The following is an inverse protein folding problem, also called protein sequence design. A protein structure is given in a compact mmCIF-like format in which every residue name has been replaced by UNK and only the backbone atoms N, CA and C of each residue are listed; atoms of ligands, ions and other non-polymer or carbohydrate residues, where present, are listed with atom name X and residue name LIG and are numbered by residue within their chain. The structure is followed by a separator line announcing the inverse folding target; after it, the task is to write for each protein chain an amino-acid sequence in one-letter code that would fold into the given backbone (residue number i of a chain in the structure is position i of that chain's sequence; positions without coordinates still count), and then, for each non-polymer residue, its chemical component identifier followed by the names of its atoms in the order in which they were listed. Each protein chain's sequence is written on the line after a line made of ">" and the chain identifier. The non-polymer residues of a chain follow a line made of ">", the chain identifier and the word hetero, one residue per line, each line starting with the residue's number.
data_IF_039093241205
#
_entry.id   IF_039093241205
#
_cell.length_a   1.000
_cell.length_b   1.000
_cell.length_c   1.000
_cell.angle_alpha   90.00
_cell.angle_beta   90.00
_cell.angle_gamma   90.00
#
_symmetry.space_group_name_H-M   'P 1'
#
loop_
_entity.id
_entity.type
_entity.pdbx_description
1 polymer ?
#
# COMPACT_ATOMS: atom_id res chain seq x y z
N UNK A 1 -13.90 -17.84 -11.93
CA UNK A 1 -12.10 -17.05 -12.17
C UNK A 1 -11.57 -15.88 -11.62
N UNK A 2 -12.33 -14.71 -11.62
CA UNK A 2 -12.41 -13.30 -10.91
C UNK A 2 -10.88 -13.18 -9.52
N UNK A 3 -11.71 -14.54 -8.69
CA UNK A 3 -10.54 -14.98 -7.31
C UNK A 3 -9.06 -15.42 -7.47
N UNK A 4 -8.90 -16.24 -8.13
CA UNK A 4 -8.22 -17.00 -9.13
C UNK A 4 -6.95 -15.46 -9.61
N UNK A 5 -7.41 -14.64 -9.90
CA UNK A 5 -6.70 -13.37 -10.88
C UNK A 5 -6.09 -12.63 -9.76
N UNK A 6 -7.08 -11.99 -8.53
CA UNK A 6 -6.35 -11.34 -7.40
C UNK A 6 -5.77 -12.06 -6.53
N UNK A 7 -5.83 -13.17 -6.29
CA UNK A 7 -4.52 -13.98 -5.69
C UNK A 7 -3.23 -13.98 -6.44
N UNK A 8 -3.49 -14.06 -7.44
CA UNK A 8 -2.21 -13.86 -8.44
C UNK A 8 -1.20 -12.57 -8.42
N UNK A 9 -2.63 -11.48 -8.69
CA UNK A 9 -2.39 -10.26 -8.58
C UNK A 9 -1.83 -9.41 -7.43
N UNK A 10 -2.17 -10.29 -6.03
CA UNK A 10 -1.15 -10.12 -4.62
C UNK A 10 -0.61 -10.51 -4.50
N UNK A 11 -0.36 -11.61 -5.35
CA UNK A 11 1.05 -12.48 -5.13
C UNK A 11 2.25 -11.35 -5.71
N UNK A 12 1.57 -11.10 -6.91
CA UNK A 12 2.69 -10.49 -7.98
C UNK A 12 3.21 -9.09 -7.49
N UNK A 13 2.17 -8.93 -6.19
CA UNK A 13 2.83 -7.10 -5.99
C UNK A 13 3.38 -7.32 -4.69
N UNK A 14 3.70 -8.85 -3.72
CA UNK A 14 4.34 -9.12 -2.75
C UNK A 14 5.60 -9.78 -3.25
N UNK A 15 5.62 -9.90 -4.23
CA UNK A 15 6.96 -10.80 -5.25
C UNK A 15 7.56 -9.43 -5.50
N UNK A 16 7.41 -8.12 -6.31
CA UNK A 16 7.60 -6.96 -6.69
C UNK A 16 8.05 -6.52 -4.86
N UNK A 17 7.42 -5.82 -4.59
CA UNK A 17 7.95 -5.35 -3.18
C UNK A 17 8.75 -6.17 -2.28
N UNK A 18 8.80 -7.70 -1.92
CA UNK A 18 9.91 -8.59 -1.71
C UNK A 18 11.08 -8.81 -2.22
N UNK A 19 11.25 -8.45 -3.67
CA UNK A 19 11.98 -8.40 -4.63
C UNK A 19 12.98 -7.24 -4.69
N UNK A 20 12.83 -6.25 -4.05
CA UNK A 20 13.03 -4.98 -4.06
C UNK A 20 14.33 -4.78 -2.63
N UNK A 21 15.33 -3.91 -3.17
CA UNK A 21 16.26 -3.96 -2.26
C UNK A 21 15.90 -2.72 -0.80
N UNK A 22 14.83 -3.07 -0.78
CA UNK A 22 13.62 -1.40 0.22
C UNK A 22 13.65 -2.47 1.51
N UNK A 23 14.30 -2.68 2.39
CA UNK A 23 13.72 -3.35 3.69
C UNK A 23 12.41 -2.85 3.93
N UNK A 24 11.54 -4.10 4.08
CA UNK A 24 10.13 -3.84 4.44
C UNK A 24 10.25 -4.02 6.15
N UNK A 25 9.96 -2.88 6.56
CA UNK A 25 9.75 -2.57 8.15
C UNK A 25 8.08 -3.06 8.73
N UNK A 26 7.05 -2.37 8.24
CA UNK A 26 5.53 -3.17 8.12
C UNK A 26 5.11 -2.48 7.02
N UNK A 27 3.77 -3.07 6.69
CA UNK A 27 3.14 -2.80 5.34
C UNK A 27 1.50 -1.84 6.07
N UNK A 28 1.24 -0.61 5.77
CA UNK A 28 -0.34 -0.11 5.79
C UNK A 28 -1.27 -0.86 4.44
N UNK A 29 -2.34 -1.13 5.11
CA UNK A 29 -3.25 -1.32 3.91
C UNK A 29 -4.16 -0.77 4.11
N UNK A 30 -4.16 0.44 2.56
CA UNK A 30 -5.79 1.45 2.98
C UNK A 30 -6.52 0.48 1.53
N UNK A 31 -6.98 -0.73 1.76
CA UNK A 31 -7.73 -1.22 0.72
C UNK A 31 -9.18 -1.35 1.51
N UNK A 32 -10.29 -0.53 0.90
CA UNK A 32 -11.76 -1.03 1.35
C UNK A 32 -12.09 -2.56 0.80
N UNK A 33 -11.93 -3.07 -0.11
CA UNK A 33 -12.10 -4.24 -0.35
C UNK A 33 -11.64 -5.19 0.21
N UNK A 34 -12.37 -6.05 1.43
CA UNK A 34 -11.92 -6.82 2.47
C UNK A 34 -11.55 -8.26 1.91
N UNK A 35 -11.82 -8.81 1.00
CA UNK A 35 -11.31 -10.16 0.39
C UNK A 35 -10.06 -9.66 0.01
N UNK A 36 -9.81 -8.46 -0.86
CA UNK A 36 -8.22 -8.23 -1.08
C UNK A 36 -7.88 -7.68 0.07
N UNK A 37 -8.22 -7.11 1.41
CA UNK A 37 -7.36 -6.93 1.99
C UNK A 37 -6.62 -7.74 2.51
N UNK A 38 -7.63 -8.82 2.79
CA UNK A 38 -7.04 -10.23 4.05
C UNK A 38 -6.18 -11.07 3.04
N UNK A 39 -5.91 -11.00 1.61
CA UNK A 39 -5.26 -11.63 0.82
C UNK A 39 -3.69 -11.17 0.97
N UNK A 40 -3.66 -9.65 1.11
CA UNK A 40 -2.20 -9.18 1.47
C UNK A 40 -2.04 -9.59 2.49
N UNK A 41 -2.76 -9.30 3.77
CA UNK A 41 -2.55 -9.78 5.08
C UNK A 41 -2.13 -11.08 5.48
N UNK A 42 -2.77 -11.97 4.20
CA UNK A 42 -2.59 -13.44 4.77
C UNK A 42 -0.76 -13.44 3.94
N UNK A 43 -0.48 -12.59 2.41
CA UNK A 43 0.84 -13.25 2.61
C UNK A 43 1.89 -12.63 3.02
N UNK A 44 1.65 -11.08 3.19
CA UNK A 44 2.87 -10.77 4.22
C UNK A 44 3.06 -11.03 5.72
N UNK A 45 1.78 -11.57 6.39
CA UNK A 45 1.99 -12.63 7.28
C UNK A 45 3.17 -13.97 7.22
N UNK A 46 2.94 -15.27 5.81
CA UNK A 46 3.56 -16.29 5.50
C UNK A 46 4.88 -15.30 5.41
N UNK A 47 5.64 -14.06 5.25
CA UNK A 47 6.49 -13.24 5.24
C UNK A 47 7.27 -13.31 6.21
N UNK A 48 6.52 -13.28 7.30
CA UNK A 48 6.87 -12.32 8.66
C UNK A 48 6.79 -11.40 8.64
N UNK A 49 6.09 -10.77 7.53
CA UNK A 49 6.03 -8.72 7.42
C UNK A 49 4.76 -8.34 8.35
N UNK A 50 5.20 -7.58 9.06
CA UNK A 50 3.98 -6.90 9.83
C UNK A 50 3.02 -5.85 9.00
N UNK A 51 1.89 -6.47 9.01
CA UNK A 51 0.66 -5.61 8.66
C UNK A 51 -0.52 -4.75 9.19
N UNK A 52 -0.91 -3.62 8.69
CA UNK A 52 -1.55 -2.76 9.27
C UNK A 52 -2.71 -2.22 8.52
N UNK A 53 -4.09 -2.83 9.24
CA UNK A 53 -5.08 -2.65 8.31
C UNK A 53 -5.85 -1.94 8.67
N UNK A 54 -6.16 -0.81 7.64
CA UNK A 54 -6.18 1.09 8.61
C UNK A 54 -8.08 1.28 7.26
N UNK A 55 -8.59 -0.10 6.88
CA UNK A 55 -10.02 -0.10 6.35
C UNK A 55 -11.15 0.57 7.39
N UNK A 56 -11.53 1.68 7.44
CA UNK A 56 -12.45 2.30 7.92
C UNK A 56 -11.92 3.38 9.36
N UNK A 57 -10.63 3.68 8.99
CA UNK A 57 -10.34 5.08 9.58
C UNK A 57 -10.46 6.18 8.53
N UNK A 58 -12.03 7.00 9.16
CA UNK A 58 -12.41 8.13 8.34
C UNK A 58 -11.16 9.48 8.95
N UNK A 59 -10.20 9.12 9.97
CA UNK A 59 -9.45 10.27 10.85
C UNK A 59 -8.66 10.41 10.08
N UNK A 60 -7.89 11.38 9.73
CA UNK A 60 -6.45 11.21 8.55
C UNK A 60 -5.42 11.29 9.79
N UNK A 61 -5.50 11.80 10.76
CA UNK A 61 -4.79 12.15 12.24
C UNK A 61 -4.44 10.99 12.97
N UNK A 62 -5.19 9.81 13.07
CA UNK A 62 -5.59 8.78 14.08
C UNK A 62 -4.34 7.95 12.77
N UNK A 63 -4.67 7.94 11.04
CA UNK A 63 -4.39 7.04 10.72
C UNK A 63 -2.53 7.50 10.36
N UNK A 64 -1.89 8.77 10.43
CA UNK A 64 -1.25 9.22 10.51
C UNK A 64 0.04 8.78 11.47
N UNK A 65 -0.91 9.45 12.75
CA UNK A 65 -0.19 8.40 14.03
C UNK A 65 0.11 6.83 14.06
N UNK A 66 -0.72 6.30 13.62
CA UNK A 66 -0.63 4.44 13.03
C UNK A 66 0.35 4.01 12.19
N UNK A 67 0.52 5.17 11.05
CA UNK A 67 1.50 4.69 10.28
C UNK A 67 2.94 4.74 10.50
N UNK A 68 2.91 6.06 11.46
CA UNK A 68 4.32 6.67 12.22
C UNK A 68 4.85 5.94 13.29
N UNK A 69 4.01 5.03 14.01
CA UNK A 69 3.92 4.84 15.68
C UNK A 69 4.29 3.19 15.03
N UNK A 70 4.23 2.28 13.75
CA UNK A 70 4.60 1.23 13.52
C UNK A 70 5.47 1.22 12.00
N UNK A 71 6.04 1.99 12.43
CA UNK A 71 7.29 2.23 10.97
C UNK A 71 6.80 1.86 9.66
N UNK A 72 5.31 2.21 9.50
CA UNK A 72 5.13 1.51 7.96
C UNK A 72 6.23 1.96 7.02
N UNK A 73 6.78 1.55 5.96
CA UNK A 73 7.54 2.06 5.28
C UNK A 73 6.43 1.52 3.54
N UNK A 74 5.43 1.34 3.73
CA UNK A 74 5.30 0.52 2.53
C UNK A 74 3.70 0.93 2.89
N UNK A 75 2.72 1.37 1.81
CA UNK A 75 1.51 1.53 2.17
C UNK A 75 1.11 1.51 0.48
N UNK A 76 -0.23 0.04 0.82
CA UNK A 76 -0.97 -0.24 -0.38
C UNK A 76 -2.01 0.13 -0.16
N UNK A 77 -2.65 0.91 -1.55
CA UNK A 77 -3.95 1.41 -1.37
C UNK A 77 -4.60 1.35 -3.09
N UNK A 78 -6.19 1.51 -2.17
CA UNK A 78 -7.17 1.00 -3.47
C UNK A 78 -8.08 2.33 -4.05
N UNK A 79 -8.54 2.81 -5.26
CA UNK A 79 -8.62 4.17 -5.98
C UNK A 79 -9.88 4.68 -4.28
N UNK A 80 -10.50 3.70 -4.25
CA UNK A 80 -12.21 4.44 -3.02
C UNK A 80 -10.76 5.38 -2.11
N UNK A 81 -9.78 4.51 -1.58
CA UNK A 81 -9.08 5.65 -0.47
C UNK A 81 -7.64 6.13 -1.07
N UNK A 82 -8.37 6.80 -2.58
CA UNK A 82 -7.28 8.10 -2.75
C UNK A 82 -7.38 9.40 -1.98
N UNK A 83 -8.65 10.00 -1.80
CA UNK A 83 -8.43 11.24 -1.35
C UNK A 83 -8.01 11.14 0.05
N UNK A 84 -8.30 9.75 0.77
CA UNK A 84 -7.48 9.85 2.59
C UNK A 84 -6.18 9.56 2.34
N UNK A 85 -5.18 9.19 1.50
CA UNK A 85 -4.23 8.77 0.99
C UNK A 85 -3.19 9.98 0.76
N UNK A 86 -4.23 11.35 -0.16
CA UNK A 86 -3.55 12.55 -0.64
C UNK A 86 -3.11 13.39 0.55
N UNK A 87 -4.26 13.16 1.37
CA UNK A 87 -4.44 13.87 2.92
C UNK A 87 -3.46 13.38 3.90
N UNK A 88 -2.77 12.10 3.99
CA UNK A 88 -1.93 11.48 4.90
C UNK A 88 -0.40 11.80 4.25
N UNK A 89 -0.21 11.93 2.94
CA UNK A 89 0.62 11.93 1.97
C UNK A 89 1.94 13.09 2.45
N UNK A 90 1.44 14.50 2.62
CA UNK A 90 2.20 15.36 3.10
C UNK A 90 3.30 15.28 4.63
N UNK A 91 2.54 14.39 5.17
CA UNK A 91 3.42 13.84 6.50
C UNK A 91 4.01 12.60 6.65
N UNK A 92 3.87 12.32 5.75
CA UNK A 92 4.63 10.71 5.48
C UNK A 92 6.12 10.93 5.37
N UNK A 93 6.94 10.18 6.24
CA UNK A 93 8.59 10.73 6.06
C UNK A 93 8.83 9.85 4.23
N UNK A 94 10.30 10.11 4.50
CA UNK A 94 11.03 9.95 3.14
C UNK A 94 11.25 8.88 2.86
N UNK A 95 11.22 7.98 1.81
CA UNK A 95 11.06 6.51 1.27
C UNK A 95 10.53 5.47 1.53
N UNK A 96 8.54 6.30 1.89
CA UNK A 96 7.66 5.63 1.51
C UNK A 96 7.11 4.77 0.26
N UNK A 97 7.34 3.61 0.10
CA UNK A 97 6.79 2.73 -1.28
C UNK A 97 5.12 3.14 -1.46
N UNK A 98 4.66 3.18 -2.10
CA UNK A 98 3.16 3.60 -2.40
C UNK A 98 2.73 2.38 -3.57
N UNK A 99 1.97 1.50 -3.12
CA UNK A 99 1.23 0.91 -3.88
C UNK A 99 -0.02 0.86 -4.40
N UNK A 100 -0.16 1.73 -5.71
CA UNK A 100 -1.42 1.95 -6.12
C UNK A 100 -2.16 1.08 -7.50
N UNK A 101 -2.75 0.13 -6.27
CA UNK A 101 -3.07 -1.34 -6.58
C UNK A 101 -4.14 -1.30 -8.12
N UNK A 102 -4.49 -0.46 -8.30
CA UNK A 102 -5.90 -0.14 -9.44
C UNK A 102 -5.06 0.74 -11.15
N UNK A 103 -4.19 1.69 -10.62
CA UNK A 103 -4.07 2.34 -11.44
C UNK A 103 -2.63 1.91 -12.60
N UNK A 104 -2.81 1.55 -14.02
CA UNK A 104 -1.94 1.38 -14.78
C UNK A 104 -0.31 2.15 -14.79
N UNK A 105 -1.28 3.73 -14.48
CA UNK A 105 0.27 4.53 -14.57
C UNK A 105 0.08 5.59 -13.33
N UNK A 106 1.39 6.18 -13.06
CA UNK A 106 1.26 6.85 -12.17
C UNK A 106 0.18 8.44 -12.35
N UNK A 107 -0.49 8.88 -11.32
CA UNK A 107 -1.72 9.66 -11.82
C UNK A 107 -0.92 10.98 -11.61
N UNK A 108 -1.17 11.60 -12.36
CA UNK A 108 -0.85 13.49 -11.92
C UNK A 108 -0.54 14.05 -11.37
N UNK A 109 -1.16 13.75 -9.68
CA UNK A 109 -1.15 14.21 -8.12
C UNK A 109 0.04 13.65 -7.77
N UNK A 110 0.34 12.30 -7.93
CA UNK A 110 1.60 11.66 -7.49
C UNK A 110 2.97 12.55 -7.62
N UNK A 111 3.11 13.79 -8.45
CA UNK A 111 4.06 14.53 -9.08
C UNK A 111 4.07 15.31 -7.66
N UNK A 112 3.45 16.29 -6.92
CA UNK A 112 3.51 16.56 -5.88
C UNK A 112 4.17 16.07 -4.60
N UNK A 113 3.94 14.69 -4.55
CA UNK A 113 5.06 14.30 -3.49
C UNK A 113 6.15 13.33 -3.79
N UNK A 114 7.55 13.91 -4.62
CA UNK A 114 8.46 13.27 -4.94
C UNK A 114 9.35 13.07 -3.79
N UNK A 115 8.95 12.72 -2.45
CA UNK A 115 9.38 12.10 -1.33
C UNK A 115 9.02 10.90 -1.12
N UNK A 116 8.02 10.24 -1.86
CA UNK A 116 7.47 9.08 -2.02
C UNK A 116 7.49 8.24 -3.22
N UNK A 117 7.49 7.34 -3.26
CA UNK A 117 7.94 6.08 -4.33
C UNK A 117 6.77 5.48 -4.78
N UNK A 118 6.25 6.03 -5.80
CA UNK A 118 4.82 5.58 -6.32
C UNK A 118 5.07 4.22 -7.06
N UNK A 119 4.31 3.19 -6.92
CA UNK A 119 4.41 1.49 -7.93
C UNK A 119 2.78 1.80 -8.55
N UNK A 120 2.75 1.57 -9.81
CA UNK A 120 1.85 0.98 -10.31
C UNK A 120 1.33 -0.27 -11.29
N UNK A 121 -0.04 -0.68 -11.67
CA UNK A 121 0.65 -1.95 -12.31
C UNK A 121 1.08 -2.37 -13.49
N UNK A 122 1.85 -1.38 -13.84
CA UNK A 122 2.90 -1.41 -15.00
C UNK A 122 4.30 -1.53 -14.87
N UNK A 123 4.44 -1.70 -13.21
CA UNK A 123 5.56 -2.59 -12.72
C UNK A 123 5.25 -3.59 -11.78
N UNK A 124 4.09 -4.33 -12.29
CA UNK A 124 4.15 -5.72 -12.14
C UNK A 124 4.66 -6.39 -13.23
N UNK A 125 5.31 -7.92 -13.39
CA UNK A 125 5.79 -8.49 -14.28
C UNK A 125 4.64 -9.30 -14.96
#
# INVERSE_FOLDING_TARGET
>A
MRYKQQIRQVKSWVDVLTSTDIPIKSVAILINNSPINKLFVYQFNHLNIKTNTLIKQINSQILINKILNNNCNIIIVDKPSYILLQQILPYLQHNVVIVLTQEYWQPDWTWAFNHCHFLCQQDLP
#
